data_IF_287212231857
#
_entry.id   IF_287212231857
#
_cell.length_a   1.000
_cell.length_b   1.000
_cell.length_c   1.000
_cell.angle_alpha   90.00
_cell.angle_beta   90.00
_cell.angle_gamma   90.00
#
_symmetry.space_group_name_H-M   'P 1'
#
loop_
_entity.id
_entity.type
_entity.pdbx_description
1 polymer ?
#
# COMPACT_ATOMS: atom_id res chain seq x y z
N UNK A 1 -3.83 -15.67 22.52
CA UNK A 1 -2.53 -15.19 23.18
C UNK A 1 -2.35 -14.14 23.63
N UNK A 2 -1.94 -14.36 24.99
CA UNK A 2 -1.66 -12.87 25.60
C UNK A 2 -0.39 -12.29 24.74
N UNK A 3 -0.45 -10.84 24.24
CA UNK A 3 0.19 -10.55 23.82
C UNK A 3 1.31 -9.89 25.01
N UNK A 4 2.11 -10.14 24.79
CA UNK A 4 3.98 -9.17 25.87
C UNK A 4 3.40 -7.43 25.72
N UNK A 5 3.42 -6.83 26.40
CA UNK A 5 3.47 -5.29 26.24
C UNK A 5 4.64 -5.06 25.90
N UNK A 6 4.40 -4.01 24.53
CA UNK A 6 5.44 -3.82 24.07
C UNK A 6 6.49 -2.66 25.20
N UNK A 7 7.52 -2.18 24.58
CA UNK A 7 8.19 -1.36 25.85
C UNK A 7 7.22 0.20 25.01
N UNK A 8 7.15 0.90 26.35
CA UNK A 8 6.59 2.45 26.03
C UNK A 8 7.86 3.41 25.84
N UNK A 9 7.28 3.88 24.68
CA UNK A 9 8.37 5.05 24.13
C UNK A 9 8.45 5.78 24.96
N UNK A 10 9.68 6.30 25.93
CA UNK A 10 9.94 7.37 26.67
C UNK A 10 10.77 8.21 26.17
N UNK A 11 11.06 8.56 25.05
CA UNK A 11 12.04 9.67 24.30
C UNK A 11 11.34 10.16 23.03
N UNK A 12 11.68 10.86 22.78
CA UNK A 12 11.61 11.46 21.16
C UNK A 12 12.66 10.67 20.58
N UNK A 13 12.02 10.11 19.14
CA UNK A 13 13.07 9.23 17.97
C UNK A 13 12.35 10.29 16.81
N UNK A 14 13.19 10.28 15.64
CA UNK A 14 12.94 10.64 14.45
C UNK A 14 12.94 9.55 13.88
N UNK A 15 11.92 9.20 13.04
CA UNK A 15 12.58 7.76 12.30
C UNK A 15 11.18 8.32 10.73
N UNK A 16 11.90 7.93 9.60
CA UNK A 16 11.27 8.21 8.24
C UNK A 16 10.16 6.76 8.53
N UNK A 17 8.44 6.60 7.74
CA UNK A 17 7.79 5.49 7.43
C UNK A 17 9.01 4.35 6.64
N UNK A 18 9.23 4.64 5.92
CA UNK A 18 10.58 3.87 5.33
C UNK A 18 11.43 2.92 6.12
N UNK A 19 11.96 3.40 7.08
CA UNK A 19 12.47 3.10 8.17
C UNK A 19 11.71 1.71 8.88
N UNK A 20 10.52 2.14 9.55
CA UNK A 20 9.75 1.08 9.84
C UNK A 20 9.74 -0.10 9.15
N UNK A 21 9.42 0.09 7.71
CA UNK A 21 9.41 -1.35 7.04
C UNK A 21 10.64 -1.77 7.03
N UNK A 22 10.36 -4.02 7.38
CA UNK A 22 11.55 -4.36 7.37
C UNK A 22 11.88 -4.78 5.86
N UNK A 23 13.01 -4.73 5.96
CA UNK A 23 14.15 -4.98 4.63
C UNK A 23 13.28 -5.73 3.72
N UNK A 24 13.08 -7.23 4.31
CA UNK A 24 13.04 -8.48 3.71
C UNK A 24 11.19 -8.32 3.71
N UNK A 25 10.10 -7.36 4.24
CA UNK A 25 8.45 -7.64 4.07
C UNK A 25 8.66 -7.78 2.61
N UNK A 26 7.52 -8.64 2.94
CA UNK A 26 7.02 -9.20 1.24
C UNK A 26 6.03 -8.12 0.12
N UNK A 27 6.08 -6.91 1.22
CA UNK A 27 5.59 -6.04 -0.31
C UNK A 27 6.43 -4.74 -0.73
N UNK A 28 7.77 -5.03 -0.25
CA UNK A 28 8.83 -4.65 -0.79
C UNK A 28 9.87 -5.48 -1.76
N UNK A 29 9.71 -6.74 -2.02
CA UNK A 29 9.92 -7.76 -3.06
C UNK A 29 8.57 -7.60 -3.96
N UNK A 30 8.04 -7.48 -3.53
CA UNK A 30 6.45 -6.77 -4.72
C UNK A 30 6.67 -5.98 -5.18
N UNK A 31 6.72 -4.83 -4.89
CA UNK A 31 7.41 -3.39 -5.51
C UNK A 31 8.32 -3.40 -6.38
N UNK A 32 9.20 -4.64 -5.88
CA UNK A 32 10.43 -4.88 -6.65
C UNK A 32 10.26 -5.77 -8.05
N UNK A 33 9.40 -6.69 -8.37
CA UNK A 33 9.20 -7.59 -8.88
C UNK A 33 7.98 -6.67 -10.13
N UNK A 34 7.18 -5.82 -9.69
CA UNK A 34 6.22 -5.75 -10.44
C UNK A 34 6.04 -4.16 -10.37
N UNK A 35 6.05 -3.15 -11.68
CA UNK A 35 4.91 -1.93 -11.43
C UNK A 35 3.99 -1.55 -11.83
N UNK A 36 2.92 -1.68 -10.54
CA UNK A 36 1.36 -1.95 -10.64
C UNK A 36 1.18 -0.66 -11.17
N UNK A 37 1.87 0.09 -12.19
CA UNK A 37 1.22 1.51 -12.93
C UNK A 37 0.79 1.00 -14.37
N UNK A 38 1.31 -0.25 -14.54
CA UNK A 38 0.47 -1.09 -15.54
C UNK A 38 -0.67 -1.20 -15.94
N UNK A 39 -1.59 -0.95 -14.83
CA UNK A 39 -2.68 -0.73 -14.99
C UNK A 39 -3.51 0.28 -15.52
N UNK A 40 -2.64 1.67 -15.83
CA UNK A 40 -3.49 2.71 -16.18
C UNK A 40 -3.71 2.78 -17.74
N UNK A 41 -3.41 1.39 -18.58
CA UNK A 41 -3.56 1.47 -19.87
C UNK A 41 -4.54 0.44 -20.30
N UNK A 42 -4.59 -0.67 -19.53
CA UNK A 42 -6.47 -1.54 -19.99
C UNK A 42 -7.58 -0.24 -18.73
N UNK A 43 -7.37 0.27 -18.45
CA UNK A 43 -8.41 1.32 -17.57
C UNK A 43 -9.27 2.09 -18.29
N UNK A 44 -8.42 3.15 -19.09
CA UNK A 44 -9.22 3.92 -19.28
C UNK A 44 -10.38 3.77 -20.30
N UNK A 45 -10.69 2.88 -20.81
CA UNK A 45 -11.81 2.63 -21.51
C UNK A 45 -13.61 2.13 -20.24
N UNK A 46 -12.72 1.78 -19.86
CA UNK A 46 -13.49 1.85 -18.03
C UNK A 46 -14.00 2.95 -17.54
N UNK A 47 -13.35 3.86 -17.89
CA UNK A 47 -13.72 5.30 -16.80
C UNK A 47 -14.76 6.28 -18.35
N UNK A 48 -15.54 6.67 -17.62
CA UNK A 48 -16.18 8.02 -18.47
C UNK A 48 -14.72 9.27 -18.58
N UNK A 49 -14.62 10.06 -20.10
CA UNK A 49 -13.75 10.72 -20.36
C UNK A 49 -14.08 12.27 -19.63
N UNK A 50 -15.05 12.51 -19.36
CA UNK A 50 -15.66 13.61 -19.37
C UNK A 50 -16.71 14.08 -18.56
N UNK A 51 -17.25 13.16 -17.82
CA UNK A 51 -18.41 13.40 -17.05
C UNK A 51 -18.19 12.68 -15.60
N UNK A 52 -19.01 12.79 -14.89
CA UNK A 52 -19.18 12.58 -12.88
C UNK A 52 -18.00 12.89 -12.31
N UNK A 53 -17.64 12.07 -10.89
CA UNK A 53 -16.55 12.35 -10.42
C UNK A 53 -15.29 11.52 -10.74
N UNK A 54 -13.85 12.31 -11.00
CA UNK A 54 -12.90 11.96 -11.26
C UNK A 54 -12.68 10.33 -10.29
N UNK A 55 -12.41 9.68 -11.01
CA UNK A 55 -11.81 8.11 -10.52
C UNK A 55 -10.54 8.38 -9.54
N UNK A 56 -10.87 7.28 -8.28
CA UNK A 56 -9.67 7.26 -8.13
C UNK A 56 -8.46 7.03 -8.68
N UNK A 57 -7.12 6.85 -8.16
CA UNK A 57 -6.27 6.11 -8.63
C UNK A 57 -5.83 4.33 -8.95
N UNK A 58 -6.10 4.07 -10.40
CA UNK A 58 -5.98 2.76 -10.37
C UNK A 58 -5.55 2.10 -9.29
N UNK A 59 -3.97 2.61 -9.78
CA UNK A 59 -2.83 1.71 -8.82
C UNK A 59 -3.14 2.30 -7.44
N UNK A 60 -3.22 2.86 -7.10
CA UNK A 60 -3.56 3.51 -5.44
C UNK A 60 -4.71 2.34 -5.20
N UNK A 61 -5.88 1.63 -5.88
CA UNK A 61 -6.76 1.15 -5.67
C UNK A 61 -6.55 -0.15 -5.23
N UNK A 62 -5.51 -1.03 -6.41
CA UNK A 62 -4.68 -1.82 -6.86
C UNK A 62 -3.92 -2.59 -5.37
N UNK A 63 -3.07 -1.55 -5.26
CA UNK A 63 -2.02 -1.10 -3.90
C UNK A 63 -3.08 -1.43 -2.32
N UNK A 64 -4.23 -1.36 -2.57
CA UNK A 64 -4.96 -1.27 -1.46
C UNK A 64 -6.01 -2.77 -1.35
N UNK A 65 -6.53 -3.21 -2.05
CA UNK A 65 -6.25 -4.36 -2.46
C UNK A 65 -5.62 -5.79 -2.25
N UNK A 66 -4.71 -5.25 -2.72
CA UNK A 66 -3.13 -6.16 -2.22
C UNK A 66 -3.25 -6.41 -0.70
N UNK A 67 -2.64 -4.81 -0.26
CA UNK A 67 -2.92 -4.73 1.13
C UNK A 67 -3.82 -5.44 2.43
N UNK A 68 -5.11 -5.58 1.90
CA UNK A 68 -5.92 -5.73 2.49
C UNK A 68 -6.16 -7.41 2.22
N UNK A 69 -5.74 -8.37 1.07
CA UNK A 69 -5.57 -9.45 0.78
C UNK A 69 -3.91 -10.22 1.45
N UNK A 70 -2.89 -9.44 1.30
CA UNK A 70 -1.43 -9.88 1.75
C UNK A 70 -1.53 -9.71 2.90
N UNK A 71 -1.83 -8.56 4.05
CA UNK A 71 -1.48 -8.15 4.83
C UNK A 71 -2.82 -8.63 5.95
N UNK A 72 -4.01 -8.44 5.62
CA UNK A 72 -5.30 -8.63 6.15
C UNK A 72 -5.83 -7.50 6.93
N UNK A 73 -5.46 -6.04 6.40
CA UNK A 73 -6.22 -5.08 6.45
C UNK A 73 -7.18 -4.93 6.25
N UNK A 74 -8.41 -4.68 7.14
CA UNK A 74 -9.66 -4.92 7.22
C UNK A 74 -10.24 -3.78 7.28
#
# INVERSE_FOLDING_TARGET
MLRKPAPSQTGLEIVTLEELVPKDHLLRRIGAAEDLTLIHDPTPPLHCADNGRPAPDSTLMFKAQFLGYLVGIR
#
